data_IF_749381476148
#
_entry.id   IF_749381476148
#
_cell.length_a   1.000
_cell.length_b   1.000
_cell.length_c   1.000
_cell.angle_alpha   90.00
_cell.angle_beta   90.00
_cell.angle_gamma   90.00
#
_symmetry.space_group_name_H-M   'P 1'
#
loop_
_entity.id
_entity.type
_entity.pdbx_description
1 polymer ?
#
# COMPACT_ATOMS: atom_id res chain seq x y z
N UNK A 1 -17.72 8.51 -12.91
CA UNK A 1 -17.10 9.75 -12.40
C UNK A 1 -16.56 9.05 -10.98
N UNK A 2 -14.91 8.67 -10.74
CA UNK A 2 -14.59 8.46 -9.60
C UNK A 2 -14.34 9.45 -9.36
N UNK A 3 -15.00 10.39 -7.73
CA UNK A 3 -14.47 11.43 -7.09
C UNK A 3 -13.02 12.04 -6.59
N UNK A 4 -12.08 10.76 -7.02
CA UNK A 4 -10.96 10.96 -6.25
C UNK A 4 -9.80 10.43 -7.11
N UNK A 5 -9.54 10.37 -8.39
CA UNK A 5 -8.13 10.59 -8.75
C UNK A 5 -7.28 11.22 -9.29
N UNK A 6 -6.48 10.80 -8.54
CA UNK A 6 -5.00 11.98 -8.79
C UNK A 6 -4.69 11.64 -9.86
N UNK A 7 -4.73 13.22 -10.40
CA UNK A 7 -3.71 13.67 -11.92
C UNK A 7 -2.34 13.32 -11.68
N UNK A 8 -1.56 12.97 -13.27
CA UNK A 8 -0.49 12.65 -13.29
C UNK A 8 0.36 13.84 -12.75
N UNK A 9 -0.22 15.17 -13.22
CA UNK A 9 0.55 16.60 -12.76
C UNK A 9 0.14 16.70 -11.39
N UNK A 10 -0.59 15.64 -11.13
CA UNK A 10 -0.72 16.19 -8.86
C UNK A 10 0.84 15.26 -8.67
N UNK A 11 -0.15 13.84 -8.73
CA UNK A 11 1.22 13.07 -8.55
C UNK A 11 2.96 13.65 -8.56
N UNK A 12 3.35 13.61 -9.63
CA UNK A 12 4.32 14.57 -10.17
C UNK A 12 4.80 15.44 -9.14
N UNK A 13 3.79 16.51 -8.49
CA UNK A 13 3.76 17.92 -7.51
C UNK A 13 3.90 17.22 -6.22
N UNK A 14 3.04 16.40 -6.10
CA UNK A 14 3.75 14.96 -4.26
C UNK A 14 4.88 14.58 -4.72
N UNK A 15 5.87 14.33 -5.77
CA UNK A 15 6.62 13.18 -5.76
C UNK A 15 8.08 14.47 -5.63
N UNK A 16 7.85 16.16 -5.37
CA UNK A 16 8.56 16.47 -5.39
C UNK A 16 8.69 17.49 -3.97
N UNK A 17 7.78 17.34 -3.79
CA UNK A 17 7.87 17.77 -1.92
C UNK A 17 8.34 17.09 -1.06
N UNK A 18 8.04 16.98 0.32
CA UNK A 18 8.42 16.27 1.84
C UNK A 18 7.93 16.49 2.89
N UNK A 19 7.48 15.40 3.33
CA UNK A 19 6.55 15.00 4.19
C UNK A 19 5.22 15.10 4.05
N UNK A 20 4.30 15.23 3.00
CA UNK A 20 3.66 14.70 2.62
C UNK A 20 2.57 13.95 3.38
N UNK A 21 1.69 14.97 4.12
CA UNK A 21 0.18 13.40 4.24
C UNK A 21 -1.04 13.48 3.72
N UNK A 22 -1.69 12.58 4.83
CA UNK A 22 -3.51 12.64 4.22
C UNK A 22 -3.87 12.50 2.57
N UNK A 23 -2.37 11.44 1.89
CA UNK A 23 -2.62 11.67 0.44
C UNK A 23 -2.33 10.18 0.43
N UNK A 24 -2.43 9.20 1.58
CA UNK A 24 -1.54 7.84 1.00
C UNK A 24 -2.11 7.04 0.77
N UNK A 25 -3.64 7.12 1.24
CA UNK A 25 -4.44 6.38 0.55
C UNK A 25 -4.90 6.38 -1.12
N UNK A 26 -4.97 7.55 -1.59
CA UNK A 26 -5.01 8.12 -2.44
C UNK A 26 -3.66 8.09 -3.89
N UNK A 27 -2.71 7.88 -3.25
CA UNK A 27 -1.32 7.09 -3.97
C UNK A 27 -1.62 5.64 -4.05
N UNK A 28 -1.75 4.85 -2.98
CA UNK A 28 -1.85 3.41 -3.00
C UNK A 28 -3.12 3.13 -3.93
N UNK A 29 -4.30 3.84 -4.26
CA UNK A 29 -5.08 3.47 -5.38
C UNK A 29 -4.55 3.94 -6.40
N UNK A 30 -4.02 5.27 -6.64
CA UNK A 30 -3.62 4.93 -8.42
C UNK A 30 -2.10 3.96 -8.65
N UNK A 31 -1.83 3.29 -7.97
CA UNK A 31 -1.06 2.02 -8.34
C UNK A 31 -1.71 1.04 -9.22
N UNK A 32 -2.95 1.35 -9.11
CA UNK A 32 -3.95 0.19 -9.78
C UNK A 32 -4.38 1.13 -11.39
N UNK A 33 -4.52 1.93 -11.42
CA UNK A 33 -4.59 3.03 -12.80
C UNK A 33 -3.69 2.31 -14.15
N UNK A 34 -4.75 1.68 -14.77
CA UNK A 34 -4.34 1.55 -16.35
C UNK A 34 -2.96 2.79 -17.14
N UNK A 35 -2.73 3.56 -16.75
CA UNK A 35 -1.41 4.56 -16.98
C UNK A 35 -0.61 4.51 -16.10
N UNK A 36 0.41 3.63 -17.16
CA UNK A 36 1.96 3.44 -16.70
C UNK A 36 2.14 4.65 -15.61
N UNK A 37 2.35 5.79 -16.40
CA UNK A 37 2.71 7.32 -15.79
C UNK A 37 2.45 7.59 -14.47
N UNK A 38 0.99 7.25 -14.18
CA UNK A 38 0.48 7.42 -13.08
C UNK A 38 1.21 6.61 -11.80
N UNK A 39 1.22 5.28 -12.02
CA UNK A 39 1.67 4.46 -11.20
C UNK A 39 2.89 4.77 -10.89
N UNK A 40 3.56 4.83 -12.12
CA UNK A 40 5.19 5.31 -11.82
C UNK A 40 5.14 6.38 -10.64
N UNK A 41 4.37 7.38 -11.14
CA UNK A 41 4.56 8.75 -10.05
C UNK A 41 3.99 8.70 -9.04
N UNK A 42 2.92 7.44 -8.67
CA UNK A 42 2.17 7.39 -7.57
C UNK A 42 3.29 6.32 -6.57
N UNK A 43 3.68 5.53 -7.36
CA UNK A 43 5.11 4.49 -6.50
C UNK A 43 6.59 5.85 -6.31
N UNK A 44 6.60 6.30 -6.73
CA UNK A 44 7.84 7.55 -6.51
C UNK A 44 7.43 8.46 -5.24
N UNK A 45 5.91 9.25 -5.22
CA UNK A 45 5.71 9.75 -4.06
C UNK A 45 5.36 8.85 -2.51
N UNK A 46 5.29 7.89 -3.23
CA UNK A 46 4.99 7.06 -1.60
C UNK A 46 6.82 6.24 -0.98
N UNK A 47 7.11 6.31 -2.56
CA UNK A 47 8.92 5.70 -2.17
C UNK A 47 9.25 7.19 -1.05
N UNK A 48 9.88 8.40 -1.41
CA UNK A 48 9.87 9.16 -0.92
C UNK A 48 9.19 10.46 -0.06
N UNK A 49 8.08 11.26 -0.81
CA UNK A 49 7.14 12.42 -0.37
C UNK A 49 6.32 12.05 0.86
N UNK A 50 5.48 10.97 0.52
CA UNK A 50 4.64 10.36 1.53
C UNK A 50 4.69 9.90 2.86
N UNK A 51 4.05 10.49 3.97
CA UNK A 51 3.88 10.00 4.83
C UNK A 51 2.68 9.81 5.77
N UNK A 52 2.41 7.95 5.66
CA UNK A 52 1.26 7.95 6.37
C UNK A 52 1.17 8.28 7.82
N UNK A 53 -0.04 9.33 8.22
CA UNK A 53 -0.84 9.02 9.94
C UNK A 53 -1.70 8.39 10.33
N UNK A 54 -1.51 8.45 11.43
CA UNK A 54 -2.57 7.45 11.93
C UNK A 54 -4.11 7.45 11.85
N UNK A 55 -4.43 8.72 11.22
CA UNK A 55 -5.94 8.27 10.50
C UNK A 55 -6.09 8.34 9.59
N UNK A 56 -4.77 7.39 8.57
CA UNK A 56 -4.97 6.66 7.48
C UNK A 56 -4.93 5.24 8.06
N UNK A 57 -4.74 5.25 8.65
CA UNK A 57 -4.12 3.34 9.00
C UNK A 57 -5.43 2.34 9.11
N UNK A 58 -6.50 2.86 9.48
CA UNK A 58 -8.14 1.78 8.77
C UNK A 58 -7.99 1.93 7.33
N UNK A 59 -8.33 2.86 7.14
CA UNK A 59 -8.15 2.73 5.11
C UNK A 59 -7.53 1.85 4.31
N UNK A 60 -6.14 2.53 4.99
CA UNK A 60 -4.65 1.43 4.79
C UNK A 60 -4.87 -0.24 4.97
N UNK A 61 -5.33 -0.60 6.03
CA UNK A 61 -5.93 -1.89 6.35
C UNK A 61 -6.78 -2.25 5.50
N UNK A 62 -7.82 -1.33 5.26
CA UNK A 62 -8.90 -2.08 4.77
C UNK A 62 -8.84 -2.16 3.11
N UNK A 63 -8.01 -1.13 2.64
CA UNK A 63 -6.84 -1.73 1.13
C UNK A 63 -6.21 -3.00 0.95
N UNK A 64 -5.41 -3.05 2.09
CA UNK A 64 -4.63 -4.68 2.02
C UNK A 64 -5.51 -5.57 2.50
N UNK A 65 -6.58 -5.64 2.97
CA UNK A 65 -7.44 -6.95 3.46
C UNK A 65 -8.56 -7.03 2.35
N UNK A 66 -9.03 -6.03 1.32
CA UNK A 66 -9.39 -6.12 0.39
C UNK A 66 -9.05 -7.05 -0.73
N UNK A 67 -7.30 -6.47 -0.87
CA UNK A 67 -6.75 -6.64 -2.29
C UNK A 67 -6.42 -8.13 -2.14
N UNK A 68 -5.62 -8.25 -0.53
CA UNK A 68 -5.07 -9.80 0.02
C UNK A 68 -6.24 -11.00 -0.43
N UNK A 69 -7.53 -10.52 0.28
CA UNK A 69 -8.60 -11.63 -0.32
C UNK A 69 -9.69 -11.67 -1.19
N UNK A 70 -9.26 -10.64 -2.50
CA UNK A 70 -9.84 -11.13 -3.44
C UNK A 70 -9.10 -11.88 -4.40
N UNK A 71 -7.72 -11.81 -4.32
CA UNK A 71 -7.15 -12.52 -4.77
C UNK A 71 -7.00 -13.90 -4.07
N UNK A 72 -6.96 -14.26 -3.27
CA UNK A 72 -7.58 -15.25 -2.62
C UNK A 72 -9.17 -16.49 -2.98
N UNK A 73 -9.64 -15.69 -2.96
CA UNK A 73 -11.31 -15.90 -2.93
C UNK A 73 -11.50 -15.84 -4.62
N UNK A 74 -10.50 -15.56 -5.53
CA UNK A 74 -11.37 -15.31 -6.98
C UNK A 74 -10.33 -15.10 -8.24
N UNK A 75 -9.12 -16.09 -8.11
CA UNK A 75 -8.21 -16.47 -9.46
C UNK A 75 -6.76 -16.03 -9.23
N UNK A 76 -6.07 -15.26 -8.45
CA UNK A 76 -4.79 -15.19 -8.36
C UNK A 76 -4.39 -13.75 -8.25
N UNK A 77 -3.69 -13.45 -7.82
CA UNK A 77 -2.99 -11.75 -7.87
C UNK A 77 -2.61 -11.75 -9.62
N UNK A 78 -2.57 -10.14 -10.06
CA UNK A 78 -1.95 -9.74 -10.55
C UNK A 78 -0.53 -8.89 -10.34
N UNK A 79 0.16 -9.16 -11.14
CA UNK A 79 1.61 -8.00 -10.57
C UNK A 79 1.48 -6.42 -10.21
N UNK A 80 -0.18 -5.82 -10.23
CA UNK A 80 -0.42 -4.32 -9.74
C UNK A 80 -0.94 -5.32 -8.70
N UNK A 81 -1.64 -6.17 -8.09
CA UNK A 81 -1.82 -6.30 -6.66
C UNK A 81 -1.13 -6.21 -5.56
N UNK A 82 -0.15 -7.24 -6.13
CA UNK A 82 1.32 -7.53 -5.59
C UNK A 82 1.92 -5.80 -5.47
N UNK A 83 2.05 -5.20 -6.47
CA UNK A 83 2.59 -3.71 -5.75
C UNK A 83 1.85 -3.06 -4.91
N UNK A 84 0.62 -2.91 -5.23
CA UNK A 84 -0.58 -2.25 -4.40
C UNK A 84 -0.22 -2.88 -2.13
N UNK A 85 -0.32 -4.13 -3.02
CA UNK A 85 0.19 -5.06 -1.28
C UNK A 85 1.26 -4.65 -0.57
N UNK A 86 2.42 -5.00 -1.00
CA UNK A 86 3.61 -4.42 -1.02
C UNK A 86 3.88 -2.90 -0.55
N UNK A 87 3.46 -1.70 -1.25
CA UNK A 87 3.06 -0.47 -0.93
C UNK A 87 2.17 -0.19 0.00
N UNK A 88 1.21 -0.60 0.23
CA UNK A 88 0.33 -0.66 1.65
C UNK A 88 1.29 -1.04 2.62
N UNK A 89 1.87 -2.71 2.55
CA UNK A 89 2.46 -2.78 3.54
C UNK A 89 3.65 -1.95 4.39
N UNK A 90 4.54 -1.48 3.17
CA UNK A 90 5.10 -0.31 3.19
C UNK A 90 4.77 0.96 4.08
N UNK A 91 3.60 1.46 3.69
CA UNK A 91 3.36 2.53 4.45
C UNK A 91 2.41 1.86 5.87
N UNK A 92 1.90 1.16 6.11
CA UNK A 92 1.48 0.63 7.16
C UNK A 92 2.72 0.35 8.29
N UNK A 93 3.72 0.33 7.95
CA UNK A 93 5.09 -0.21 8.16
C UNK A 93 6.26 1.36 8.97
N UNK A 94 5.75 2.51 8.56
CA UNK A 94 6.08 3.57 8.64
C UNK A 94 5.76 4.37 9.80
N UNK A 95 4.26 3.66 10.34
CA UNK A 95 3.58 4.12 11.18
C UNK A 95 3.66 3.60 12.43
N UNK A 96 4.16 4.76 13.37
CA UNK A 96 4.88 4.07 15.03
C UNK A 96 4.22 2.89 15.40
N UNK A 97 2.97 2.95 15.83
CA UNK A 97 1.95 1.84 15.91
C UNK A 97 0.60 1.75 15.34
N UNK A 98 0.46 0.18 14.78
CA UNK A 98 -0.90 0.06 14.03
C UNK A 98 -1.96 -0.71 15.30
N UNK A 99 -3.00 -0.86 15.08
CA UNK A 99 -3.92 -1.60 15.42
C UNK A 99 -3.60 -3.17 15.14
N UNK A 100 -3.93 -4.15 16.21
CA UNK A 100 -3.59 -5.38 16.63
C UNK A 100 -4.14 -6.18 15.03
N UNK A 101 -5.59 -5.50 14.99
CA UNK A 101 -6.33 -6.43 13.92
C UNK A 101 -5.22 -5.51 12.34
N UNK A 102 -4.72 -5.09 12.10
CA UNK A 102 -4.39 -4.10 11.00
C UNK A 102 -2.59 -5.37 11.08
N UNK A 103 -2.17 -5.27 12.17
CA UNK A 103 -1.24 -6.59 12.50
C UNK A 103 -1.57 -7.62 11.79
N UNK A 104 -2.89 -8.67 12.46
CA UNK A 104 -3.19 -9.86 12.03
C UNK A 104 -2.87 -9.58 10.61
N UNK A 105 -3.67 -8.83 9.59
CA UNK A 105 -3.62 -9.36 7.81
C UNK A 105 -2.43 -9.00 7.41
N UNK A 106 -1.51 -8.07 7.97
CA UNK A 106 0.31 -7.98 7.94
C UNK A 106 0.75 -9.52 7.95
N UNK A 107 0.39 -10.24 9.31
CA UNK A 107 0.80 -11.05 9.12
C UNK A 107 0.29 -12.16 8.31
N UNK A 108 -0.70 -12.30 8.06
CA UNK A 108 -1.82 -13.58 6.88
C UNK A 108 -0.92 -12.61 5.71
N UNK A 109 -0.56 -11.74 4.73
CA UNK A 109 0.08 -11.92 3.75
C UNK A 109 1.71 -11.92 4.05
N UNK A 110 2.63 -11.71 5.33
CA UNK A 110 3.68 -12.47 6.06
C UNK A 110 3.87 -13.50 5.43
N UNK A 111 2.59 -14.45 5.92
CA UNK A 111 2.48 -15.76 5.49
C UNK A 111 2.22 -16.77 4.30
N UNK A 112 1.64 -15.70 3.59
CA UNK A 112 1.47 -16.10 2.26
C UNK A 112 2.55 -17.03 1.18
N UNK A 113 2.25 -18.12 0.82
CA UNK A 113 3.21 -18.92 -0.06
C UNK A 113 3.15 -18.25 -1.96
N UNK A 114 1.97 -17.42 -2.21
CA UNK A 114 2.03 -17.28 -3.51
C UNK A 114 3.75 -16.65 -4.14
N UNK A 115 3.78 -16.87 -4.58
CA UNK A 115 4.86 -16.87 -5.48
C UNK A 115 4.78 -15.35 -6.40
N UNK A 116 3.54 -14.97 -6.65
CA UNK A 116 3.49 -13.44 -7.23
C UNK A 116 3.31 -12.33 -5.74
N UNK A 117 2.62 -12.67 -4.21
CA UNK A 117 2.68 -12.13 -3.07
C UNK A 117 4.41 -11.99 -2.68
N UNK A 118 5.55 -12.50 -3.18
CA UNK A 118 6.91 -12.95 -2.75
C UNK A 118 7.12 -11.74 -2.60
N UNK A 119 7.67 -10.73 -3.00
CA UNK A 119 7.77 -9.26 -2.92
C UNK A 119 7.07 -8.65 -1.22
N UNK A 120 5.89 -8.45 -1.51
CA UNK A 120 4.84 -8.32 -0.94
C UNK A 120 4.65 -8.75 0.93
N UNK A 121 4.92 -10.33 0.96
CA UNK A 121 5.07 -11.36 2.21
C UNK A 121 6.42 -10.75 2.97
N UNK A 122 7.47 -10.43 1.77
CA UNK A 122 8.54 -10.61 2.64
C UNK A 122 8.73 -9.31 3.39
N UNK A 123 8.38 -8.05 2.48
CA UNK A 123 7.96 -6.74 3.18
C UNK A 123 7.22 -6.64 4.57
N UNK A 124 5.82 -7.44 4.35
CA UNK A 124 4.87 -7.75 5.74
C UNK A 124 5.67 -8.31 6.48
N UNK A 125 6.49 -9.28 6.15
CA UNK A 125 7.32 -10.00 7.47
C UNK A 125 7.88 -9.19 8.01
N UNK A 126 8.92 -8.32 7.68
CA UNK A 126 9.80 -7.34 7.84
C UNK A 126 9.09 -6.10 8.40
N UNK A 127 7.59 -5.58 8.36
CA UNK A 127 7.00 -4.92 8.98
C UNK A 127 6.83 -5.25 10.61
N UNK A 128 5.76 -6.73 10.80
CA UNK A 128 5.49 -7.46 11.71
C UNK A 128 6.59 -7.52 12.72
N UNK A 129 7.61 -7.95 11.80
CA UNK A 129 8.70 -8.24 12.84
C UNK A 129 9.26 -6.93 13.93
N UNK A 130 8.97 -5.52 12.69
CA UNK A 130 9.65 -4.52 13.78
C UNK A 130 8.59 -4.00 14.90
N UNK A 131 7.29 -4.73 14.51
CA UNK A 131 6.33 -3.84 15.74
C UNK A 131 6.07 -5.06 16.65
N UNK A 132 6.67 -6.04 16.97
CA UNK A 132 6.49 -7.20 17.65
C UNK A 132 7.54 -7.27 18.81
N UNK A 133 8.83 -6.22 18.24
CA UNK A 133 10.03 -5.69 19.33
C UNK A 133 9.37 -4.70 20.53
#
# INVERSE_FOLDING_TARGET
MSANELSLSELESLARQENVHGKTVDCLLALQSDDEEVRTWAAEALSGSIEPTADEEEEMAGLLETVLYEGEDGESWSPLDADQLYWTATMLGRLPLIDPSTTKVLQELAESESATLGAAAKRARSVVGRLGE
#
